data_IF_423984040019
#
_entry.id   IF_423984040019
#
_cell.length_a   1.000
_cell.length_b   1.000
_cell.length_c   1.000
_cell.angle_alpha   90.00
_cell.angle_beta   90.00
_cell.angle_gamma   90.00
#
_symmetry.space_group_name_H-M   'P 1'
#
loop_
_entity.id
_entity.type
_entity.pdbx_description
1 polymer ?
#
# COMPACT_ATOMS: atom_id res chain seq x y z
N UNK A 1 0.05 3.58 -5.09
CA UNK A 1 0.36 3.01 -4.14
C UNK A 1 1.55 2.27 -4.18
N UNK A 2 2.54 2.52 -3.13
CA UNK A 2 3.56 1.74 -3.11
C UNK A 2 3.62 0.68 -2.20
N UNK A 3 3.51 -0.84 -3.07
CA UNK A 3 3.45 -1.87 -2.32
C UNK A 3 1.63 -2.52 -2.18
N UNK A 4 1.57 -3.85 -2.64
CA UNK A 4 0.31 -4.29 -2.09
C UNK A 4 0.21 -5.45 -1.18
N UNK A 5 0.95 -5.43 -0.02
CA UNK A 5 0.72 -6.10 0.76
C UNK A 5 -0.33 -5.98 1.76
N UNK A 6 -0.71 -6.09 3.17
CA UNK A 6 -1.97 -6.23 3.67
C UNK A 6 -1.86 -4.67 4.49
N UNK A 7 -1.23 -3.46 4.05
CA UNK A 7 -1.40 -2.29 4.24
C UNK A 7 -1.83 -1.98 3.00
N UNK A 8 -1.16 -1.68 1.62
CA UNK A 8 -1.45 -1.35 0.57
C UNK A 8 -3.14 -1.94 -0.25
N UNK A 9 -3.54 -3.15 -0.06
CA UNK A 9 -4.07 -3.70 -0.26
C UNK A 9 -5.55 -3.38 0.19
N UNK A 10 -5.61 -2.60 2.09
CA UNK A 10 -6.62 -1.76 2.62
C UNK A 10 -6.43 -0.08 1.90
N UNK A 11 -5.87 0.30 1.94
CA UNK A 11 -5.26 1.89 1.42
C UNK A 11 -6.44 1.45 0.02
N UNK A 12 -5.87 0.75 -1.31
CA UNK A 12 -6.52 0.80 -2.23
C UNK A 12 -8.52 0.63 -2.50
N UNK A 13 -8.73 -0.50 -1.26
CA UNK A 13 -10.13 -0.34 -0.79
C UNK A 13 -10.78 0.79 -0.20
N UNK A 14 -10.21 1.75 -0.03
CA UNK A 14 -10.81 3.15 0.82
C UNK A 14 -10.51 4.24 -0.05
N UNK A 15 -9.32 4.24 -1.02
CA UNK A 15 -9.37 5.41 -2.50
C UNK A 15 -10.34 5.12 -3.20
N UNK A 16 -10.79 4.15 -3.66
CA UNK A 16 -11.68 3.60 -4.30
C UNK A 16 -13.17 4.88 -3.88
N UNK A 17 -13.47 4.97 -3.25
CA UNK A 17 -14.70 5.55 -2.60
C UNK A 17 -14.90 6.90 -2.92
N UNK A 18 -13.32 7.33 -2.61
CA UNK A 18 -13.20 8.63 -3.66
C UNK A 18 -13.13 9.38 -5.03
N UNK A 19 -13.10 7.91 -5.79
CA UNK A 19 -13.72 7.97 -7.50
C UNK A 19 -12.56 8.86 -8.08
N UNK A 20 -11.24 8.20 -7.84
CA UNK A 20 -10.22 8.95 -8.53
C UNK A 20 -10.18 8.65 -9.94
N UNK A 21 -9.55 9.66 -10.48
CA UNK A 21 -9.30 9.05 -12.32
C UNK A 21 -8.62 7.95 -12.72
N UNK A 22 -7.53 7.83 -12.12
CA UNK A 22 -7.07 6.53 -11.71
C UNK A 22 -6.21 5.85 -10.29
N UNK A 23 -6.03 5.06 -10.32
CA UNK A 23 -5.17 3.75 -8.78
C UNK A 23 -4.17 3.35 -10.09
N UNK A 24 -2.97 3.81 -9.27
CA UNK A 24 -2.05 2.99 -9.65
C UNK A 24 -1.41 2.24 -8.33
N UNK A 25 -1.24 1.02 -8.77
CA UNK A 25 -0.68 0.16 -7.42
C UNK A 25 1.02 -0.99 -8.27
N UNK A 26 1.39 -0.52 -7.57
CA UNK A 26 3.16 -0.97 -7.46
C UNK A 26 3.48 -2.47 -6.36
N UNK A 27 4.11 -3.28 -7.06
CA UNK A 27 4.24 -4.51 -5.81
C UNK A 27 5.57 -5.08 -6.60
N UNK A 28 6.18 -6.18 -6.10
CA UNK A 28 7.43 -7.42 -6.92
C UNK A 28 6.19 -8.17 -7.18
N UNK A 29 5.18 -8.65 -6.48
CA UNK A 29 4.31 -9.63 -7.16
C UNK A 29 3.85 -9.57 -7.97
N UNK A 30 3.46 -10.37 -9.03
CA UNK A 30 2.68 -10.51 -9.74
C UNK A 30 1.67 -10.95 -9.42
N UNK A 31 1.47 -11.70 -8.61
CA UNK A 31 0.10 -12.46 -8.37
C UNK A 31 -0.48 -11.41 -7.36
N UNK A 32 0.01 -10.23 -6.87
CA UNK A 32 -0.64 -9.09 -5.82
C UNK A 32 -0.79 -8.44 -6.47
N UNK A 33 -0.28 -7.97 -7.62
CA UNK A 33 -0.79 -7.07 -8.73
C UNK A 33 -1.82 -7.06 -9.63
N UNK A 34 -1.87 -9.06 -10.03
CA UNK A 34 -3.42 -9.54 -10.63
C UNK A 34 -4.54 -8.92 -8.87
N UNK A 35 -4.52 -9.48 -8.35
CA UNK A 35 -5.25 -9.25 -7.26
C UNK A 35 -5.32 -7.90 -6.91
N UNK A 36 -4.89 -6.79 -6.98
CA UNK A 36 -4.83 -5.51 -6.95
C UNK A 36 -5.86 -5.27 -7.65
N UNK A 37 -5.72 -5.60 -9.46
CA UNK A 37 -6.56 -5.26 -10.50
C UNK A 37 -8.01 -5.48 -10.32
N UNK A 38 -7.90 -7.33 -9.42
CA UNK A 38 -9.30 -7.53 -9.30
C UNK A 38 -10.26 -6.45 -8.17
N UNK A 39 -9.20 -5.82 -7.21
CA UNK A 39 -9.66 -5.21 -6.09
C UNK A 39 -10.14 -3.66 -6.84
N UNK A 40 -9.51 -3.31 -7.92
CA UNK A 40 -10.10 -1.83 -8.88
C UNK A 40 -8.80 -1.02 -9.10
N UNK A 41 -7.42 -1.37 -9.10
CA UNK A 41 -6.68 -0.41 -9.46
C UNK A 41 -6.46 -0.16 -10.89
N UNK A 42 -6.36 0.52 -11.71
CA UNK A 42 -6.55 1.11 -12.61
C UNK A 42 -5.81 0.84 -13.92
N UNK A 43 -4.26 0.52 -13.02
CA UNK A 43 -3.33 0.75 -13.37
C UNK A 43 -2.25 -0.60 -12.52
N UNK A 44 -1.31 -1.44 -13.11
CA UNK A 44 -0.22 -2.39 -11.78
C UNK A 44 1.24 -1.79 -12.43
N UNK A 45 2.31 -1.85 -11.70
CA UNK A 45 3.47 -1.53 -12.24
C UNK A 45 4.08 -2.98 -11.52
N UNK A 46 4.74 -4.03 -11.69
CA UNK A 46 5.84 -4.44 -11.33
C UNK A 46 7.18 -3.88 -11.20
N UNK A 47 7.69 -3.08 -10.21
CA UNK A 47 9.20 -2.66 -9.69
C UNK A 47 10.32 -3.29 -9.78
N UNK A 48 10.28 -4.68 -10.07
CA UNK A 48 11.40 -5.31 -10.82
C UNK A 48 11.55 -5.29 -12.08
N UNK A 49 10.35 -5.20 -12.84
CA UNK A 49 10.26 -5.11 -14.45
C UNK A 49 10.44 -3.46 -14.96
N UNK A 50 9.67 -2.54 -14.35
CA UNK A 50 9.64 -1.78 -14.88
C UNK A 50 9.92 -0.41 -13.81
N UNK A 51 10.43 1.05 -14.69
CA UNK A 51 10.52 1.60 -13.74
C UNK A 51 9.45 2.86 -12.85
N UNK A 52 9.24 2.60 -11.94
CA UNK A 52 7.63 3.11 -10.90
C UNK A 52 7.96 4.62 -11.49
N UNK A 53 8.81 5.28 -11.20
CA UNK A 53 8.42 7.07 -11.52
C UNK A 53 8.02 7.05 -12.96
N UNK A 54 9.09 6.55 -13.35
CA UNK A 54 8.62 6.47 -14.95
C UNK A 54 7.50 6.22 -15.52
N UNK A 55 7.01 4.95 -15.51
CA UNK A 55 6.32 4.42 -15.60
C UNK A 55 4.40 4.91 -15.11
N UNK A 56 4.81 5.43 -13.82
CA UNK A 56 3.82 6.39 -13.37
C UNK A 56 3.25 7.57 -13.85
N UNK A 57 4.09 8.36 -14.69
CA UNK A 57 4.38 9.28 -15.73
C UNK A 57 3.75 9.11 -16.65
N UNK A 58 4.12 8.28 -17.18
CA UNK A 58 3.24 7.95 -18.56
C UNK A 58 2.37 7.43 -18.79
N UNK A 59 1.19 6.79 -17.47
CA UNK A 59 -0.13 6.77 -17.03
C UNK A 59 -0.59 7.18 -17.11
N UNK A 60 -0.17 8.46 -16.79
CA UNK A 60 -0.90 9.73 -16.13
C UNK A 60 -0.13 11.34 -16.94
N UNK A 61 -0.41 11.22 -18.50
CA UNK A 61 0.07 11.77 -19.55
C UNK A 61 0.94 13.21 -19.13
N UNK A 62 1.85 12.63 -18.44
CA UNK A 62 3.40 13.11 -18.04
C UNK A 62 3.63 13.80 -16.62
N UNK A 63 1.94 13.59 -16.13
CA UNK A 63 1.88 14.99 -14.85
C UNK A 63 2.42 14.12 -13.55
N UNK A 64 2.52 12.80 -13.47
CA UNK A 64 2.69 11.83 -12.26
C UNK A 64 1.42 12.29 -11.32
N UNK A 65 0.99 11.31 -10.54
CA UNK A 65 0.17 11.23 -9.36
C UNK A 65 0.00 12.11 -8.56
N UNK A 66 -1.10 12.58 -8.01
CA UNK A 66 -1.03 14.03 -7.29
C UNK A 66 -0.85 13.59 -6.17
N UNK A 67 -1.30 12.18 -5.85
CA UNK A 67 -1.35 11.79 -4.19
C UNK A 67 -0.58 10.30 -4.52
N UNK A 68 0.60 10.08 -4.22
CA UNK A 68 1.80 8.73 -3.40
C UNK A 68 1.37 8.40 -2.16
N UNK A 69 1.47 6.92 -1.90
CA UNK A 69 1.08 6.33 -0.58
C UNK A 69 2.71 5.37 -0.51
N UNK A 70 3.40 5.53 0.04
CA UNK A 70 4.34 4.54 0.51
C UNK A 70 3.90 3.57 1.64
N UNK A 71 2.85 2.20 1.35
CA UNK A 71 2.92 1.41 2.04
C UNK A 71 3.74 0.25 2.11
N UNK A 72 5.08 0.54 1.38
CA UNK A 72 6.14 -0.92 1.03
C UNK A 72 7.15 -0.70 2.16
N UNK A 73 7.19 0.78 2.60
CA UNK A 73 8.30 0.63 3.50
C UNK A 73 9.99 0.03 3.83
N UNK A 74 9.82 -0.23 2.48
CA UNK A 74 11.15 -0.72 2.30
C UNK A 74 12.54 0.28 1.74
N UNK A 75 13.71 0.14 1.52
CA UNK A 75 14.65 0.84 1.22
C UNK A 75 14.34 0.85 -0.06
N UNK A 76 14.29 2.76 -0.41
CA UNK A 76 14.11 3.35 -1.46
C UNK A 76 12.70 3.74 -1.78
N UNK A 77 11.78 3.15 -0.88
CA UNK A 77 10.25 3.34 -1.65
C UNK A 77 9.53 4.73 -1.25
N UNK A 78 10.56 5.15 -0.74
CA UNK A 78 10.34 6.47 -0.17
C UNK A 78 10.77 7.68 -1.67
N UNK A 79 12.01 7.21 -2.09
CA UNK A 79 12.88 7.94 -2.87
C UNK A 79 11.87 7.68 -4.10
N UNK A 80 11.48 6.30 -4.37
CA UNK A 80 10.68 5.94 -5.48
C UNK A 80 9.08 6.89 -5.42
N UNK A 81 8.47 7.05 -4.53
CA UNK A 81 7.35 7.61 -3.90
C UNK A 81 7.52 9.37 -4.21
N UNK A 82 8.50 9.54 -4.33
CA UNK A 82 9.21 11.25 -4.15
C UNK A 82 9.46 11.61 -5.82
N UNK A 83 9.94 10.56 -6.41
CA UNK A 83 10.07 10.89 -7.80
C UNK A 83 8.59 9.97 -8.32
N UNK A 84 7.80 9.53 -8.10
CA UNK A 84 6.33 9.40 -8.97
C UNK A 84 5.89 10.41 -9.27
N UNK A 85 5.46 11.11 -7.63
CA UNK A 85 4.61 12.14 -7.71
C UNK A 85 4.62 13.60 -8.44
N UNK A 86 4.04 13.52 -9.05
CA UNK A 86 3.95 15.13 -9.75
C UNK A 86 4.02 16.14 -9.12
N UNK A 87 4.21 17.10 -9.80
CA UNK A 87 4.52 18.81 -9.34
C UNK A 87 3.20 18.97 -8.29
N UNK A 88 3.22 19.71 -6.70
CA UNK A 88 2.27 20.24 -5.74
C UNK A 88 1.74 18.54 -5.45
N UNK A 89 2.23 17.80 -5.48
CA UNK A 89 1.71 16.06 -5.45
C UNK A 89 1.83 15.81 -3.77
N UNK A 90 1.22 15.03 -3.06
CA UNK A 90 1.41 14.81 -1.85
C UNK A 90 2.22 13.40 -1.69
N UNK A 91 3.10 13.18 -1.20
CA UNK A 91 3.64 12.19 -0.39
C UNK A 91 2.99 11.61 0.69
N UNK A 92 2.73 10.02 1.20
CA UNK A 92 2.43 10.12 2.44
C UNK A 92 3.73 8.98 2.60
N UNK A 93 3.60 8.77 3.79
CA UNK A 93 5.09 7.75 3.79
C UNK A 93 4.08 7.12 5.36
N UNK A 94 3.98 5.61 5.20
CA UNK A 94 3.77 4.95 6.84
C UNK A 94 4.98 3.79 6.93
N UNK A 95 6.13 4.38 6.96
CA UNK A 95 7.23 3.20 7.13
C UNK A 95 7.53 3.66 9.07
N UNK A 96 8.21 2.44 9.65
CA UNK A 96 8.56 2.61 11.24
C UNK A 96 9.63 2.21 11.51
N UNK A 97 10.60 2.28 10.18
CA UNK A 97 12.15 2.01 10.25
C UNK A 97 12.60 3.26 10.50
N UNK A 98 13.58 3.02 11.65
CA UNK A 98 14.35 3.78 12.32
C UNK A 98 16.00 4.03 11.66
N UNK A 99 16.00 3.34 10.27
CA UNK A 99 17.16 3.15 9.47
C UNK A 99 17.08 4.41 8.47
N UNK A 100 18.05 5.18 8.51
CA UNK A 100 18.32 6.37 7.83
C UNK A 100 17.82 5.94 6.31
N UNK A 101 17.12 7.08 5.60
CA UNK A 101 16.62 7.03 4.47
C UNK A 101 17.35 7.89 3.56
N UNK A 102 18.07 7.68 2.62
CA UNK A 102 18.67 8.65 1.72
C UNK A 102 17.95 9.28 0.92
N UNK A 103 17.76 10.88 0.68
CA UNK A 103 16.62 11.39 -0.03
C UNK A 103 17.04 12.90 -0.29
N UNK A 104 16.80 12.93 -1.79
CA UNK A 104 17.91 14.64 -2.27
C UNK A 104 16.72 15.32 -2.20
N UNK A 105 17.15 16.69 -1.16
CA UNK A 105 16.16 17.82 -0.98
C UNK A 105 15.46 17.84 -2.08
N UNK A 106 16.25 18.07 -3.59
CA UNK A 106 16.01 19.00 -4.47
C UNK A 106 14.82 18.10 -5.43
N UNK A 107 14.45 17.27 -5.45
CA UNK A 107 13.30 16.31 -5.65
C UNK A 107 12.26 16.51 -4.95
N UNK A 108 12.01 16.91 -3.74
CA UNK A 108 10.93 17.52 -2.69
C UNK A 108 11.03 19.10 -2.99
N UNK A 109 11.59 20.02 -3.33
CA UNK A 109 11.66 21.50 -3.50
C UNK A 109 11.30 21.64 -4.63
N UNK A 110 11.88 21.47 -5.57
CA UNK A 110 11.91 21.32 -7.68
C UNK A 110 10.40 21.03 -7.38
N UNK A 111 9.57 20.15 -7.02
CA UNK A 111 8.30 19.89 -7.10
C UNK A 111 6.99 20.36 -6.36
N UNK A 112 7.76 21.26 -5.06
CA UNK A 112 6.77 21.39 -4.31
C UNK A 112 5.82 20.61 -3.71
N UNK A 113 6.85 19.53 -3.28
CA UNK A 113 5.76 18.26 -2.67
C UNK A 113 5.35 18.74 -1.27
N UNK A 114 3.99 18.01 -0.63
CA UNK A 114 3.27 18.22 0.39
C UNK A 114 3.59 16.50 0.84
N UNK A 115 5.09 16.59 1.53
CA UNK A 115 5.66 15.20 2.32
C UNK A 115 4.91 15.18 3.50
N UNK A 116 4.05 14.02 4.04
CA UNK A 116 3.26 14.01 5.56
C UNK A 116 3.61 12.05 5.70
N UNK A 117 3.91 11.84 7.20
CA UNK A 117 4.02 10.75 8.16
C UNK A 117 2.84 10.22 8.18
N UNK A 118 1.95 9.07 7.75
CA UNK A 118 0.84 8.49 8.63
C UNK A 118 1.50 7.55 9.57
N UNK A 119 0.85 7.68 11.02
CA UNK A 119 0.83 6.45 12.17
C UNK A 119 -0.43 6.26 12.72
N UNK A 120 -0.66 4.99 12.67
CA UNK A 120 -1.82 4.45 13.58
C UNK A 120 -3.27 5.01 13.11
N UNK A 121 -4.00 4.90 14.08
CA UNK A 121 -5.63 5.27 13.38
C UNK A 121 -6.69 6.51 13.56
N UNK A 122 -5.46 7.21 14.32
CA UNK A 122 -6.08 8.50 14.67
C UNK A 122 -7.77 9.01 15.16
N UNK A 123 -8.36 8.09 16.03
CA UNK A 123 -9.55 7.66 16.00
C UNK A 123 -10.38 7.27 14.59
N UNK A 124 -9.86 6.69 14.07
CA UNK A 124 -10.66 5.98 12.64
C UNK A 124 -11.47 4.86 12.87
N UNK A 125 -11.46 4.14 13.84
CA UNK A 125 -12.00 2.74 13.93
C UNK A 125 -13.29 2.96 13.69
N UNK A 126 -14.17 3.43 14.45
CA UNK A 126 -15.55 3.75 13.99
C UNK A 126 -16.12 4.09 12.43
N UNK A 127 -15.26 5.19 11.86
CA UNK A 127 -15.56 5.27 10.47
C UNK A 127 -14.98 4.44 9.68
N UNK A 128 -13.92 3.52 10.09
CA UNK A 128 -14.16 2.57 9.18
C UNK A 128 -15.25 1.14 9.73
N UNK A 129 -15.50 1.25 10.77
CA UNK A 129 -16.74 0.08 11.13
C UNK A 129 -17.96 0.44 10.28
N UNK A 130 -18.17 1.93 10.52
CA UNK A 130 -19.20 2.27 9.80
C UNK A 130 -19.28 2.14 8.29
N UNK A 131 -18.23 2.35 7.32
CA UNK A 131 -17.72 2.31 5.92
C UNK A 131 -18.19 0.45 5.47
N UNK A 132 -17.96 -0.29 6.42
CA UNK A 132 -17.76 -1.86 6.69
C UNK A 132 -19.61 -2.39 6.75
N UNK A 133 -19.98 -1.76 7.94
CA UNK A 133 -21.35 -1.52 8.13
C UNK A 133 -22.71 -1.43 7.02
N UNK A 134 -21.94 -0.20 6.48
CA UNK A 134 -22.73 0.61 5.30
C UNK A 134 -22.25 -0.59 3.93
N UNK A 135 -21.84 -1.60 4.02
CA UNK A 135 -21.08 -1.79 2.55
C UNK A 135 -20.14 -1.45 1.80
N UNK A 136 -19.68 -0.34 2.11
CA UNK A 136 -18.69 0.45 0.98
C UNK A 136 -17.66 0.14 1.28
N UNK A 137 -17.30 -0.56 1.70
CA UNK A 137 -15.84 -1.66 2.08
C UNK A 137 -16.29 -3.18 2.57
N UNK A 138 -15.57 -3.56 1.53
CA UNK A 138 -15.66 -5.30 1.84
C UNK A 138 -14.14 -5.94 2.47
N UNK A 139 -14.39 -6.21 3.45
CA UNK A 139 -12.62 -6.86 4.24
C UNK A 139 -12.71 -8.66 4.20
N UNK A 140 -14.05 -9.17 3.39
CA UNK A 140 -14.18 -10.79 3.04
C UNK A 140 -12.72 -11.00 2.33
N UNK A 141 -11.76 -11.92 2.46
CA UNK A 141 -10.85 -11.74 2.05
C UNK A 141 -9.40 -11.07 2.30
N UNK A 142 -9.81 -10.40 3.41
CA UNK A 142 -8.35 -9.82 3.75
C UNK A 142 -7.72 -10.75 4.36
N UNK A 143 -8.06 -11.40 5.33
CA UNK A 143 -7.48 -12.54 6.36
C UNK A 143 -7.15 -14.15 5.57
N UNK A 144 -6.04 -14.16 5.09
CA UNK A 144 -5.11 -15.17 3.86
C UNK A 144 -5.55 -16.44 5.31
N UNK A 145 -5.08 -16.45 6.33
CA UNK A 145 -4.85 -17.63 7.27
C UNK A 145 -5.28 -17.73 8.60
N UNK A 146 -5.74 -18.36 9.12
CA UNK A 146 -6.29 -18.93 10.32
C UNK A 146 -6.16 -19.95 11.16
N UNK A 147 -5.71 -19.58 12.28
CA UNK A 147 -4.89 -20.68 13.44
C UNK A 147 -5.68 -20.45 14.32
N UNK A 148 -5.83 -21.90 15.11
CA UNK A 148 -6.11 -21.84 16.22
C UNK A 148 -5.20 -21.23 17.41
N UNK A 149 -5.24 -20.07 18.67
CA UNK A 149 -4.21 -20.04 19.21
C UNK A 149 -3.08 -21.16 19.91
N UNK A 150 -3.40 -21.96 20.30
CA UNK A 150 -2.38 -23.19 20.57
C UNK A 150 -1.88 -23.35 19.86
N UNK A 151 -1.70 -23.79 18.48
CA UNK A 151 -1.13 -23.69 17.20
C UNK A 151 -0.45 -22.14 16.59
N UNK A 152 -0.36 -21.24 17.84
CA UNK A 152 0.73 -20.03 17.50
C UNK A 152 2.05 -20.23 16.92
N UNK A 153 2.35 -21.29 17.82
CA UNK A 153 4.31 -21.20 17.21
C UNK A 153 4.18 -21.85 15.49
N UNK A 154 3.01 -22.52 14.94
CA UNK A 154 3.06 -23.09 13.20
C UNK A 154 2.38 -21.85 13.09
N UNK A 155 1.77 -20.85 13.74
CA UNK A 155 1.26 -19.55 12.79
C UNK A 155 2.71 -18.69 12.08
N UNK A 156 3.43 -18.18 13.21
CA UNK A 156 4.78 -17.71 13.50
C UNK A 156 5.58 -18.68 12.60
N UNK A 157 6.01 -19.79 12.32
CA UNK A 157 6.84 -20.56 11.59
C UNK A 157 6.34 -20.46 10.12
N UNK A 158 5.04 -20.52 9.69
CA UNK A 158 4.61 -20.16 8.37
C UNK A 158 5.09 -18.54 7.96
N UNK A 159 4.33 -17.58 8.86
CA UNK A 159 5.11 -16.09 8.42
C UNK A 159 6.11 -15.99 7.99
N UNK A 160 7.12 -16.37 8.96
CA UNK A 160 8.96 -16.65 8.41
C UNK A 160 8.95 -17.22 7.60
N UNK A 161 8.21 -18.42 6.70
CA UNK A 161 8.49 -19.15 5.70
C UNK A 161 8.39 -18.42 4.54
N UNK A 162 8.28 -16.83 4.57
CA UNK A 162 7.56 -16.36 3.60
C UNK A 162 7.16 -16.43 2.52
N UNK A 163 5.63 -17.61 2.81
CA UNK A 163 5.20 -18.02 1.69
C UNK A 163 4.30 -17.25 0.94
N UNK A 164 3.92 -17.55 -0.36
CA UNK A 164 3.92 -16.12 -1.70
C UNK A 164 2.01 -16.22 -0.98
N UNK A 165 1.41 -16.99 -0.55
CA UNK A 165 -0.03 -17.34 -0.39
C UNK A 165 -0.36 -16.55 1.41
N UNK A 166 0.69 -16.16 1.86
CA UNK A 166 0.09 -15.21 3.07
C UNK A 166 0.17 -13.77 2.70
N UNK A 167 -1.04 -13.17 3.69
CA UNK A 167 -1.00 -11.77 3.51
C UNK A 167 -1.78 -11.42 5.05
N UNK A 168 -2.23 -11.80 5.86
CA UNK A 168 -2.99 -11.46 7.19
C UNK A 168 -3.39 -12.72 7.56
N UNK A 169 -2.72 -13.26 8.84
CA UNK A 169 -3.21 -14.01 9.69
C UNK A 169 -3.94 -13.89 11.04
N UNK A 170 -4.63 -14.42 11.64
CA UNK A 170 -4.93 -14.05 12.54
C UNK A 170 -5.19 -15.43 13.72
N UNK A 171 -4.67 -15.68 14.73
CA UNK A 171 -5.59 -16.29 15.72
C UNK A 171 -6.73 -16.44 16.30
N UNK A 172 -7.51 -17.21 16.40
CA UNK A 172 -8.51 -17.45 16.75
C UNK A 172 -8.65 -18.51 18.41
N UNK A 173 -9.59 -17.81 19.28
CA UNK A 173 -9.22 -18.40 20.59
C UNK A 173 -10.96 -19.29 20.09
N UNK A 174 -10.59 -20.94 20.85
CA UNK A 174 -12.01 -21.45 20.97
C UNK A 174 -12.88 -21.32 22.00
N UNK A 175 -14.21 -21.02 21.69
CA UNK A 175 -15.39 -20.56 22.53
C UNK A 175 -15.78 -21.87 23.21
#
# INVERSE_FOLDING_TARGET
>A
IIGSGAPGSSILRIVKLYNPKAIIVTDIDDAKLEEAKKNGATYTINSLKEDVPTKAHELTDGYGPTVTIDAACVKGSLLTALQATGNAGRVITMGFSVAPTEVNQFVITSKELDVRGSRLQNRKFQDVIDLVNEGKVDLRGSISHTWNFEDAQAAFDFVDSHDPSYRKGVLTFKK
#
